data_IF_895291848243
#
_entry.id   IF_895291848243
#
_cell.length_a   1.000
_cell.length_b   1.000
_cell.length_c   1.000
_cell.angle_alpha   90.00
_cell.angle_beta   90.00
_cell.angle_gamma   90.00
#
_symmetry.space_group_name_H-M   'P 1'
#
loop_
_entity.id
_entity.type
_entity.pdbx_description
1 polymer ?
#
# COMPACT_ATOMS: atom_id res chain seq x y z
N UNK A 1 20.33 51.92 69.41
CA UNK A 1 19.17 51.92 68.57
C UNK A 1 19.89 50.99 67.09
N UNK A 2 19.34 50.13 67.03
CA UNK A 2 19.22 49.31 65.29
C UNK A 2 20.64 49.14 64.55
N UNK A 3 21.31 47.44 65.23
CA UNK A 3 22.19 46.96 64.24
C UNK A 3 21.68 46.32 63.03
N UNK A 4 21.90 46.49 61.94
CA UNK A 4 21.53 46.08 60.68
C UNK A 4 22.72 44.54 60.47
N UNK A 5 21.91 43.44 60.34
CA UNK A 5 21.99 42.34 59.86
C UNK A 5 21.82 42.07 58.31
N UNK A 6 23.03 42.65 57.87
CA UNK A 6 23.18 41.94 55.96
C UNK A 6 23.01 40.64 55.52
N UNK A 7 21.81 40.00 55.09
CA UNK A 7 21.62 38.34 54.60
C UNK A 7 21.83 38.29 53.47
N UNK A 8 23.21 37.52 53.17
CA UNK A 8 23.63 36.97 51.84
C UNK A 8 22.45 36.38 51.03
N UNK A 9 21.71 36.56 50.38
CA UNK A 9 21.23 35.95 49.25
C UNK A 9 22.02 35.07 48.32
N UNK A 10 21.98 33.58 48.18
CA UNK A 10 22.30 32.83 47.85
C UNK A 10 21.50 32.46 46.23
N UNK A 11 21.87 33.31 45.03
CA UNK A 11 21.98 33.66 44.03
C UNK A 11 21.86 32.24 43.07
N UNK A 12 20.37 30.81 43.25
CA UNK A 12 20.28 29.54 42.54
C UNK A 12 20.62 30.15 40.81
N UNK A 13 21.19 30.19 39.98
CA UNK A 13 21.14 30.51 38.70
C UNK A 13 20.22 28.80 37.95
N UNK A 14 18.93 28.92 38.05
CA UNK A 14 18.25 27.63 37.21
C UNK A 14 18.96 27.99 35.58
N UNK A 15 19.39 27.09 35.33
CA UNK A 15 20.10 26.87 33.92
C UNK A 15 18.57 26.85 33.30
N UNK A 16 18.41 27.56 32.35
CA UNK A 16 17.16 27.85 30.63
C UNK A 16 17.87 26.30 30.27
N UNK A 17 16.81 25.32 30.59
CA UNK A 17 16.79 23.94 29.33
C UNK A 17 16.10 24.50 28.29
N UNK A 18 17.17 24.82 27.03
CA UNK A 18 16.01 25.05 25.81
C UNK A 18 15.45 23.97 25.27
N UNK A 19 14.14 23.91 25.89
CA UNK A 19 13.16 23.14 25.27
C UNK A 19 13.15 22.75 23.83
N UNK A 20 14.11 21.58 23.28
CA UNK A 20 14.22 21.32 21.60
C UNK A 20 12.67 21.06 21.80
N UNK A 21 12.41 21.79 21.03
CA UNK A 21 10.78 21.71 20.29
C UNK A 21 11.08 20.13 19.58
N UNK A 22 10.46 19.03 20.17
CA UNK A 22 10.76 17.55 19.82
C UNK A 22 10.41 17.82 18.63
N UNK A 23 11.28 17.13 17.31
CA UNK A 23 10.71 17.17 15.89
C UNK A 23 9.69 16.04 15.92
N UNK A 24 8.32 16.19 15.66
CA UNK A 24 7.50 14.51 15.74
C UNK A 24 8.02 13.84 14.20
N UNK A 25 8.45 12.63 15.09
CA UNK A 25 9.27 12.05 13.72
C UNK A 25 8.15 11.50 12.90
N UNK A 26 8.63 11.31 11.32
CA UNK A 26 8.16 11.22 10.31
C UNK A 26 6.84 9.84 10.62
N UNK A 27 7.34 8.91 11.39
CA UNK A 27 6.77 7.63 11.82
C UNK A 27 5.62 7.89 12.62
N UNK A 28 5.60 8.99 13.58
CA UNK A 28 4.35 8.97 14.55
C UNK A 28 3.29 10.31 13.68
N UNK A 29 3.79 10.67 12.71
CA UNK A 29 2.46 11.20 12.23
C UNK A 29 1.87 10.36 10.92
N UNK A 30 2.46 9.00 10.60
CA UNK A 30 1.97 8.34 9.84
C UNK A 30 0.98 7.62 10.78
N UNK A 31 1.59 7.03 11.44
CA UNK A 31 0.48 6.61 12.89
C UNK A 31 -1.02 7.31 13.31
N UNK A 32 -0.34 8.56 13.34
CA UNK A 32 -1.91 9.71 13.43
C UNK A 32 -2.97 9.77 12.11
N UNK A 33 -2.12 9.93 10.97
CA UNK A 33 -3.01 9.83 9.78
C UNK A 33 -3.66 8.92 9.64
N UNK A 34 -3.18 7.34 9.89
CA UNK A 34 -3.95 5.97 9.48
C UNK A 34 -5.03 5.98 11.55
N UNK A 35 -4.79 6.78 11.49
CA UNK A 35 -5.72 6.86 12.96
C UNK A 35 -6.84 8.08 13.07
N UNK A 36 -6.71 8.99 12.08
CA UNK A 36 -7.33 10.07 12.15
C UNK A 36 -8.84 9.58 12.08
N UNK A 37 -9.85 10.23 12.95
CA UNK A 37 -11.21 9.83 13.16
C UNK A 37 -12.04 10.98 11.90
N UNK A 38 -13.24 10.53 11.51
CA UNK A 38 -13.78 10.75 10.69
C UNK A 38 -13.96 12.18 10.02
N UNK A 39 -14.03 12.98 9.08
CA UNK A 39 -13.67 14.42 8.87
C UNK A 39 -12.75 15.37 9.71
N UNK A 40 -11.94 14.86 10.39
CA UNK A 40 -10.84 15.47 11.04
C UNK A 40 -9.34 15.51 10.48
N UNK A 41 -8.46 16.11 10.48
CA UNK A 41 -6.95 16.31 9.72
C UNK A 41 -6.23 17.03 10.47
N UNK A 42 -5.08 16.97 10.17
CA UNK A 42 -3.68 17.43 10.82
C UNK A 42 -2.97 18.37 9.78
N UNK A 43 -2.58 19.24 9.92
CA UNK A 43 -1.47 20.20 9.40
C UNK A 43 -0.06 20.50 10.85
N UNK A 44 0.85 19.82 10.40
CA UNK A 44 2.22 20.27 11.51
C UNK A 44 2.77 21.65 11.21
N UNK A 45 3.49 21.99 11.49
CA UNK A 45 4.00 23.36 11.44
C UNK A 45 5.48 23.15 11.03
N UNK A 46 6.19 22.22 11.81
CA UNK A 46 7.61 21.98 11.39
C UNK A 46 7.97 21.11 9.98
N UNK A 47 6.82 21.21 8.92
CA UNK A 47 7.14 20.56 7.56
C UNK A 47 8.52 21.12 7.32
N UNK A 48 8.97 20.68 5.92
CA UNK A 48 10.15 21.18 5.36
C UNK A 48 9.50 22.21 4.73
N UNK A 49 10.35 23.44 4.61
CA UNK A 49 9.83 24.67 4.05
C UNK A 49 9.77 24.59 2.40
N UNK A 50 10.60 23.62 2.12
CA UNK A 50 11.27 23.63 0.24
C UNK A 50 11.42 22.25 0.41
N UNK A 51 11.26 21.67 -1.41
CA UNK A 51 11.43 20.13 -1.42
C UNK A 51 9.99 20.11 -2.43
N UNK A 52 9.80 18.96 -3.35
CA UNK A 52 9.14 18.06 -4.21
C UNK A 52 7.59 17.86 -2.81
N UNK A 53 6.31 18.18 -3.59
CA UNK A 53 5.26 17.82 -2.64
C UNK A 53 4.84 16.50 -4.11
N UNK A 54 4.31 15.64 -2.64
CA UNK A 54 3.84 14.86 -3.23
C UNK A 54 2.24 14.26 -2.15
N UNK A 55 1.03 13.93 -3.08
CA UNK A 55 -0.19 13.46 -2.24
C UNK A 55 -0.33 12.25 -2.35
N UNK A 56 -0.51 11.49 -1.60
CA UNK A 56 -1.24 10.05 -1.32
C UNK A 56 -2.34 10.02 -1.04
N UNK A 57 -3.22 9.21 -1.83
CA UNK A 57 -4.75 9.09 -1.11
C UNK A 57 -5.11 7.68 -1.53
N UNK A 58 -5.40 6.97 -0.11
CA UNK A 58 -5.79 5.43 -0.04
C UNK A 58 -7.78 6.12 -0.24
N UNK A 59 -8.10 5.17 -1.05
CA UNK A 59 -9.32 5.02 -1.50
C UNK A 59 -10.07 4.11 -0.09
N UNK A 60 -9.26 2.59 0.50
CA UNK A 60 -9.79 2.21 1.91
C UNK A 60 -9.74 3.01 2.56
N UNK A 61 -8.46 3.02 3.20
CA UNK A 61 -8.37 4.43 4.53
C UNK A 61 -9.17 5.44 4.66
N UNK A 62 -9.66 5.91 3.13
CA UNK A 62 -10.31 7.35 2.79
C UNK A 62 -9.44 7.92 3.57
N UNK A 63 -8.40 8.53 2.89
CA UNK A 63 -7.38 9.61 3.54
C UNK A 63 -6.53 9.85 2.42
N UNK A 64 -6.23 11.18 3.08
CA UNK A 64 -5.03 11.78 1.96
C UNK A 64 -3.69 12.05 2.37
N UNK A 65 -2.63 12.12 2.20
CA UNK A 65 -1.34 12.45 3.12
C UNK A 65 -0.85 13.28 2.06
N UNK A 66 0.07 14.11 2.85
CA UNK A 66 0.91 14.87 2.05
C UNK A 66 2.16 14.92 2.48
N UNK A 67 2.98 14.83 1.61
CA UNK A 67 4.40 14.73 1.77
C UNK A 67 5.29 15.97 0.95
N UNK A 68 5.96 16.33 1.67
CA UNK A 68 7.32 17.37 1.46
C UNK A 68 8.78 16.95 0.96
N UNK A 69 9.32 16.31 0.47
CA UNK A 69 10.74 16.14 0.53
C UNK A 69 11.10 14.56 1.15
N UNK A 70 9.58 14.11 0.93
CA UNK A 70 9.68 12.21 1.35
C UNK A 70 8.70 12.62 3.04
N UNK A 71 9.03 13.68 3.61
CA UNK A 71 8.64 14.09 4.90
C UNK A 71 6.88 14.52 4.94
N UNK A 72 6.36 13.47 5.39
CA UNK A 72 4.74 13.69 5.68
C UNK A 72 4.38 14.84 6.76
N UNK A 73 3.73 16.08 6.62
CA UNK A 73 3.93 16.70 7.11
C UNK A 73 1.89 17.26 7.85
N UNK A 74 1.07 16.73 6.78
CA UNK A 74 -0.29 16.85 6.58
C UNK A 74 -1.55 15.43 6.35
N UNK A 75 -2.15 15.64 7.11
CA UNK A 75 -3.17 14.36 6.49
C UNK A 75 -4.41 14.65 7.05
N UNK A 76 -5.63 14.05 6.34
CA UNK A 76 -6.95 14.25 6.44
C UNK A 76 -8.19 13.13 5.95
N UNK A 77 -9.11 13.19 6.74
CA UNK A 77 -9.92 12.10 6.49
C UNK A 77 -10.32 12.55 5.05
N UNK A 78 -10.66 12.07 3.96
CA UNK A 78 -11.55 12.27 2.54
C UNK A 78 -12.82 11.55 2.32
N UNK A 79 -14.13 11.59 1.52
CA UNK A 79 -14.65 11.03 1.06
C UNK A 79 -14.47 10.62 -0.82
N UNK A 80 -14.27 9.72 -1.37
CA UNK A 80 -13.71 9.27 -2.64
C UNK A 80 -15.42 9.20 -3.67
N UNK A 81 -15.35 8.51 -4.76
CA UNK A 81 -16.07 7.96 -5.37
C UNK A 81 -17.10 6.76 -4.45
N UNK A 82 -18.17 6.72 -5.03
CA UNK A 82 -19.05 5.60 -4.29
C UNK A 82 -18.55 4.34 -5.12
N UNK A 83 -19.28 3.74 -4.87
CA UNK A 83 -19.61 2.28 -6.05
C UNK A 83 -20.40 2.57 -6.99
N UNK A 84 -19.64 2.00 -8.29
CA UNK A 84 -20.28 2.35 -9.79
C UNK A 84 -19.81 3.87 -9.85
N UNK A 85 -19.20 4.63 -9.39
CA UNK A 85 -18.65 5.68 -9.53
C UNK A 85 -17.29 6.40 -8.80
N UNK A 86 -16.62 4.90 -9.21
CA UNK A 86 -15.03 5.21 -8.14
C UNK A 86 -14.41 5.78 -8.86
N UNK A 87 -13.00 6.52 -7.38
CA UNK A 87 -12.16 7.40 -7.68
C UNK A 87 -11.35 6.63 -8.39
N UNK A 88 -10.92 6.91 -9.89
CA UNK A 88 -9.73 6.15 -10.31
C UNK A 88 -8.48 5.93 -9.41
N UNK A 89 -7.71 4.69 -9.34
CA UNK A 89 -6.43 4.51 -8.82
C UNK A 89 -5.55 4.94 -10.09
N UNK A 90 -3.84 5.22 -9.36
CA UNK A 90 -2.68 5.40 -10.59
C UNK A 90 -2.05 6.51 -10.01
N UNK A 91 -0.93 6.82 -10.89
CA UNK A 91 -0.61 8.43 -10.63
C UNK A 91 -0.65 9.15 -11.55
N UNK A 92 -1.13 10.23 -10.83
CA UNK A 92 -1.70 11.72 -11.58
C UNK A 92 -0.88 12.93 -11.28
N UNK A 93 -1.51 14.12 -11.87
CA UNK A 93 -0.70 15.32 -11.86
C UNK A 93 -2.00 16.50 -11.33
N UNK A 94 -2.11 17.36 -11.30
CA UNK A 94 -3.08 18.74 -11.22
C UNK A 94 -3.04 18.86 -12.28
N UNK A 95 -3.51 19.02 -12.92
CA UNK A 95 -4.29 19.77 -14.36
C UNK A 95 -4.68 20.92 -14.16
N UNK A 96 -5.51 21.52 -13.53
CA UNK A 96 -5.59 23.06 -13.28
C UNK A 96 -6.57 22.94 -12.09
N UNK A 97 -6.35 24.55 -11.26
CA UNK A 97 -7.04 25.01 -10.07
C UNK A 97 -7.38 25.88 -10.26
N UNK A 98 -9.17 26.27 -9.72
CA UNK A 98 -9.88 27.07 -9.56
C UNK A 98 -10.49 27.49 -8.27
N UNK A 99 -10.86 28.58 -7.43
CA UNK A 99 -10.67 28.67 -6.19
C UNK A 99 -12.50 28.56 -6.17
N UNK A 100 -12.87 29.16 -7.03
CA UNK A 100 -14.38 28.75 -7.20
C UNK A 100 -14.96 28.60 -8.57
N UNK A 101 -14.92 26.90 -8.67
CA UNK A 101 -15.36 25.82 -9.50
C UNK A 101 -17.27 25.59 -9.81
N UNK A 102 -17.78 25.36 -10.30
CA UNK A 102 -19.22 24.42 -10.32
C UNK A 102 -18.83 23.85 -11.17
N UNK A 103 -19.10 22.28 -10.81
CA UNK A 103 -19.08 21.10 -12.06
C UNK A 103 -20.23 21.19 -12.79
N UNK A 104 -20.02 21.52 -14.15
CA UNK A 104 -20.44 21.53 -15.71
C UNK A 104 -21.54 20.19 -15.42
N UNK A 105 -20.96 18.84 -15.25
CA UNK A 105 -21.48 17.45 -15.17
C UNK A 105 -22.73 17.62 -14.11
N UNK A 106 -22.59 17.76 -12.97
CA UNK A 106 -23.51 17.50 -11.57
C UNK A 106 -24.33 19.18 -10.95
N UNK A 107 -24.97 19.46 -11.72
CA UNK A 107 -25.90 20.16 -11.90
C UNK A 107 -25.28 21.52 -11.09
N UNK A 108 -24.34 21.97 -11.56
CA UNK A 108 -23.50 23.41 -11.09
C UNK A 108 -23.39 23.37 -9.99
N UNK A 109 -22.88 22.22 -9.62
CA UNK A 109 -22.42 22.25 -7.75
C UNK A 109 -21.11 22.74 -7.56
N UNK A 110 -21.30 23.28 -6.40
CA UNK A 110 -19.88 23.87 -5.98
C UNK A 110 -19.01 23.12 -5.61
N UNK A 111 -17.67 23.47 -6.03
CA UNK A 111 -16.57 22.42 -5.84
C UNK A 111 -15.34 23.68 -5.50
N UNK A 112 -15.57 24.56 -4.01
CA UNK A 112 -14.47 25.18 -4.01
C UNK A 112 -12.92 24.71 -3.75
N UNK A 113 -12.01 25.39 -4.18
CA UNK A 113 -10.69 25.08 -3.95
C UNK A 113 -10.16 23.82 -4.95
N UNK A 114 -10.94 23.47 -6.21
CA UNK A 114 -10.77 22.40 -7.30
C UNK A 114 -9.42 22.65 -7.62
N UNK A 115 -9.13 21.12 -8.13
CA UNK A 115 -7.74 20.91 -8.02
C UNK A 115 -7.86 19.27 -9.20
N UNK A 116 -8.35 19.80 -10.47
CA UNK A 116 -8.55 18.72 -11.46
C UNK A 116 -7.01 17.85 -11.92
N UNK A 117 -7.55 16.38 -11.65
CA UNK A 117 -6.56 15.23 -11.86
C UNK A 117 -6.69 14.68 -13.36
N UNK A 118 -8.06 14.12 -14.00
CA UNK A 118 -8.22 13.81 -15.10
C UNK A 118 -8.81 14.91 -15.98
N UNK A 119 -8.93 14.23 -17.22
CA UNK A 119 -9.53 15.07 -18.50
C UNK A 119 -11.21 15.09 -18.13
N UNK A 120 -11.68 13.27 -17.33
CA UNK A 120 -13.14 13.23 -16.95
C UNK A 120 -13.27 13.92 -16.19
N UNK A 121 -13.05 14.74 -15.11
CA UNK A 121 -13.37 15.84 -14.23
C UNK A 121 -13.62 14.79 -12.74
N UNK A 122 -12.56 14.24 -12.69
CA UNK A 122 -12.24 13.92 -11.19
C UNK A 122 -11.21 14.58 -10.81
N UNK A 123 -11.34 15.26 -9.75
CA UNK A 123 -11.01 16.50 -9.09
C UNK A 123 -10.63 16.39 -7.75
N UNK A 124 -9.95 17.03 -6.57
CA UNK A 124 -9.60 16.91 -5.15
C UNK A 124 -10.46 18.87 -4.78
N UNK A 125 -11.41 18.71 -4.22
CA UNK A 125 -12.12 19.91 -3.67
C UNK A 125 -12.53 19.68 -2.45
N UNK A 126 -12.93 20.85 -1.96
CA UNK A 126 -13.87 21.07 -0.40
C UNK A 126 -15.12 20.71 -0.53
N UNK A 127 -16.08 19.93 0.13
CA UNK A 127 -16.96 19.08 0.39
C UNK A 127 -17.30 18.72 1.59
N UNK A 128 -18.37 17.44 1.56
CA UNK A 128 -19.17 16.99 3.00
C UNK A 128 -18.56 15.70 3.06
N UNK A 129 -18.30 15.13 3.81
CA UNK A 129 -17.86 13.94 4.09
C UNK A 129 -18.42 12.96 5.40
N UNK A 130 -19.36 11.99 4.50
CA UNK A 130 -19.98 11.46 5.65
C UNK A 130 -19.20 9.96 6.34
N UNK A 131 -18.18 10.05 6.26
CA UNK A 131 -17.50 9.32 6.44
C UNK A 131 -17.24 7.95 6.12
N UNK A 132 -17.75 8.04 4.67
CA UNK A 132 -17.51 6.76 3.64
C UNK A 132 -17.73 7.37 2.28
N UNK A 133 -17.09 6.53 1.24
CA UNK A 133 -16.77 6.88 -0.17
C UNK A 133 -18.29 7.09 -0.57
N UNK A 134 -18.81 8.12 -0.97
CA UNK A 134 -19.74 8.56 -1.75
C UNK A 134 -19.97 10.09 -2.52
N UNK A 135 -19.07 10.39 -3.30
CA UNK A 135 -18.87 11.05 -4.08
C UNK A 135 -19.07 10.47 -5.66
N UNK A 136 -19.60 11.15 -6.46
CA UNK A 136 -18.95 10.91 -8.20
C UNK A 136 -17.37 10.79 -8.91
N UNK A 137 -16.78 10.37 -7.79
CA UNK A 137 -15.09 10.20 -8.30
C UNK A 137 -14.37 11.21 -7.38
N UNK A 138 -14.76 12.37 -7.45
CA UNK A 138 -14.21 13.43 -6.75
C UNK A 138 -13.62 13.31 -5.36
N UNK A 139 -12.70 13.79 -5.14
CA UNK A 139 -11.95 13.44 -3.68
C UNK A 139 -12.32 14.90 -2.61
N UNK A 140 -13.64 14.40 -1.96
CA UNK A 140 -13.98 15.50 -1.00
C UNK A 140 -12.84 15.90 0.11
N UNK A 141 -12.39 16.71 0.48
CA UNK A 141 -12.32 17.83 2.15
C UNK A 141 -12.18 18.56 2.58
N UNK A 142 -12.14 18.49 4.00
CA UNK A 142 -13.04 19.96 4.77
C UNK A 142 -12.32 20.64 4.20
N UNK A 143 -13.17 21.96 4.30
CA UNK A 143 -13.04 23.16 3.56
C UNK A 143 -11.39 23.44 3.97
N UNK A 144 -11.29 23.82 5.65
CA UNK A 144 -10.08 24.50 6.32
C UNK A 144 -8.49 23.61 5.51
N UNK A 145 -8.70 22.40 5.26
CA UNK A 145 -7.91 21.81 4.82
C UNK A 145 -7.88 21.39 3.04
N UNK A 146 -8.97 21.90 2.26
CA UNK A 146 -8.85 21.84 1.08
C UNK A 146 -8.33 23.21 0.59
N UNK A 147 -8.23 24.63 1.47
CA UNK A 147 -7.74 25.72 1.38
C UNK A 147 -6.55 25.98 1.58
N UNK A 148 -5.84 24.91 2.45
CA UNK A 148 -4.44 25.20 2.75
C UNK A 148 -3.74 24.19 1.44
N UNK A 149 -3.93 23.02 1.31
CA UNK A 149 -3.43 22.53 0.08
C UNK A 149 -3.50 23.11 -1.15
N UNK A 150 -4.76 23.76 -1.31
CA UNK A 150 -5.07 24.28 -2.51
C UNK A 150 -3.84 25.56 -2.67
N UNK A 151 -3.49 26.28 -1.31
CA UNK A 151 -2.26 26.94 -1.47
C UNK A 151 -0.67 26.46 -1.55
N UNK A 152 -0.50 25.87 -1.68
CA UNK A 152 0.70 24.68 -1.28
C UNK A 152 0.90 23.92 -2.63
N UNK A 153 -0.15 23.49 -3.54
CA UNK A 153 0.08 22.80 -4.51
C UNK A 153 -0.02 23.21 -5.94
N UNK A 154 0.74 23.58 -6.85
CA UNK A 154 1.29 23.46 -7.88
C UNK A 154 0.44 22.52 -9.32
N UNK A 155 -0.10 23.19 -10.71
CA UNK A 155 0.04 22.21 -11.50
C UNK A 155 1.35 21.86 -11.76
N UNK A 156 0.71 20.11 -12.00
CA UNK A 156 1.87 19.14 -12.18
C UNK A 156 1.96 18.56 -10.87
N UNK A 157 1.97 18.88 -9.99
CA UNK A 157 1.87 18.35 -8.55
C UNK A 157 1.49 16.94 -8.53
N UNK A 158 2.18 15.85 -8.52
CA UNK A 158 2.09 14.46 -7.96
C UNK A 158 0.94 13.84 -7.57
N UNK A 159 0.18 13.28 -7.85
CA UNK A 159 -1.21 12.69 -6.64
C UNK A 159 -0.83 11.36 -7.45
N UNK A 160 -0.37 10.45 -6.14
CA UNK A 160 -0.69 8.59 -6.16
C UNK A 160 -2.31 8.65 -5.83
N UNK A 161 -2.88 7.72 -5.82
CA UNK A 161 -4.28 6.71 -5.13
C UNK A 161 -3.73 5.81 -5.87
N UNK A 162 -4.34 5.07 -4.32
CA UNK A 162 -4.10 3.60 -4.18
C UNK A 162 -5.67 2.99 -3.24
N UNK A 163 -5.65 2.05 -3.58
CA UNK A 163 -6.69 0.77 -2.83
C UNK A 163 -5.57 0.01 -2.03
N UNK A 164 -5.59 -0.33 -0.79
CA UNK A 164 -4.97 -0.98 -0.05
C UNK A 164 -5.31 -2.08 0.26
N UNK A 165 -7.00 -2.36 0.16
CA UNK A 165 -7.84 -3.61 0.62
C UNK A 165 -7.30 -4.22 -0.74
N UNK A 166 -7.29 -3.83 -1.76
CA UNK A 166 -7.21 -4.53 -3.58
C UNK A 166 -5.92 -4.71 -3.42
N UNK A 167 -4.83 -4.24 -3.39
CA UNK A 167 -3.77 -4.41 -3.26
C UNK A 167 -3.02 -5.48 -2.38
N UNK A 168 -3.54 -5.72 -1.10
CA UNK A 168 -3.49 -6.86 -0.03
C UNK A 168 -4.18 -7.64 -0.98
N UNK A 169 -5.62 -8.28 -1.30
CA UNK A 169 -6.23 -9.11 -1.89
C UNK A 169 -5.39 -9.09 -3.31
N UNK A 170 -4.57 -8.83 -4.20
CA UNK A 170 -4.00 -9.42 -4.90
C UNK A 170 -2.26 -9.89 -4.07
N UNK A 171 -1.93 -9.40 -3.52
CA UNK A 171 -0.74 -9.88 -2.82
C UNK A 171 -1.18 -11.27 -2.31
N UNK A 172 -2.43 -11.30 -1.89
CA UNK A 172 -3.10 -12.72 -1.13
C UNK A 172 -3.01 -13.70 -2.00
N UNK A 173 -3.61 -13.33 -3.17
CA UNK A 173 -3.83 -14.30 -4.23
C UNK A 173 -2.52 -15.17 -5.32
N UNK A 174 -1.38 -14.24 -4.97
CA UNK A 174 -0.69 -13.98 -5.64
C UNK A 174 0.42 -14.74 -4.92
N UNK A 175 0.20 -15.13 -3.56
CA UNK A 175 0.61 -15.56 -2.61
C UNK A 175 0.84 -17.23 -2.49
N UNK A 176 -0.98 -17.09 -2.97
CA UNK A 176 -1.61 -18.58 -3.13
C UNK A 176 -1.13 -19.35 -4.55
N UNK A 177 -0.72 -18.61 -5.52
CA UNK A 177 -1.10 -19.11 -6.73
C UNK A 177 0.77 -19.43 -6.67
N UNK A 178 1.73 -18.83 -6.19
CA UNK A 178 3.21 -19.19 -5.95
C UNK A 178 2.91 -20.84 -5.40
N UNK A 179 2.59 -21.03 -3.93
CA UNK A 179 2.24 -22.30 -3.32
C UNK A 179 1.76 -23.42 -4.11
N UNK A 180 0.72 -23.18 -4.84
CA UNK A 180 0.07 -24.47 -5.95
C UNK A 180 0.92 -24.64 -6.84
N UNK A 181 1.66 -23.50 -7.22
CA UNK A 181 2.82 -23.63 -8.54
C UNK A 181 3.37 -24.96 -7.94
N UNK A 182 4.39 -24.59 -6.65
CA UNK A 182 5.37 -25.50 -6.03
C UNK A 182 4.80 -26.94 -5.19
N UNK A 183 3.70 -26.74 -5.15
CA UNK A 183 2.80 -27.98 -4.71
C UNK A 183 2.13 -29.11 -5.98
N UNK A 184 2.05 -27.87 -6.69
CA UNK A 184 2.45 -29.23 -8.42
C UNK A 184 3.43 -29.70 -8.72
N UNK A 185 4.69 -28.54 -8.85
CA UNK A 185 5.72 -29.32 -9.29
C UNK A 185 6.40 -30.18 -8.26
N UNK A 186 6.37 -30.12 -7.12
CA UNK A 186 6.51 -31.35 -6.33
C UNK A 186 5.65 -32.07 -6.77
N UNK A 187 4.37 -32.41 -7.07
CA UNK A 187 3.89 -33.61 -7.29
C UNK A 187 3.97 -34.53 -8.40
N UNK A 188 4.53 -33.43 -9.66
CA UNK A 188 5.22 -34.05 -10.81
C UNK A 188 6.24 -34.42 -10.72
N UNK A 189 7.26 -33.94 -9.47
CA UNK A 189 8.65 -34.78 -9.27
C UNK A 189 8.28 -35.87 -8.38
N UNK A 190 7.46 -36.17 -7.57
CA UNK A 190 7.24 -37.07 -6.65
C UNK A 190 6.71 -37.84 -7.42
N UNK A 191 5.65 -38.21 -8.81
CA UNK A 191 5.01 -39.15 -9.83
C UNK A 191 6.41 -39.72 -11.12
N UNK A 192 6.96 -38.47 -10.98
CA UNK A 192 8.15 -38.76 -11.93
C UNK A 192 9.04 -40.19 -10.91
N UNK A 193 9.58 -39.82 -10.00
CA UNK A 193 10.47 -40.50 -9.13
C UNK A 193 10.01 -41.58 -8.72
N UNK A 194 8.26 -41.77 -8.17
CA UNK A 194 8.22 -43.25 -8.76
C UNK A 194 7.85 -43.82 -9.76
N UNK A 195 7.65 -43.67 -10.51
CA UNK A 195 7.80 -44.07 -12.18
C UNK A 195 9.05 -44.18 -12.28
N UNK A 196 10.28 -43.85 -12.04
CA UNK A 196 11.51 -44.25 -12.27
C UNK A 196 12.17 -45.61 -10.94
N UNK A 197 11.26 -45.72 -9.73
CA UNK A 197 11.58 -46.12 -9.30
C UNK A 197 10.94 -47.92 -9.48
N UNK A 198 9.50 -48.03 -10.50
CA UNK A 198 8.99 -48.98 -10.34
C UNK A 198 9.61 -49.41 -12.08
N UNK A 199 9.82 -48.43 -12.81
CA UNK A 199 10.94 -48.84 -14.00
C UNK A 199 12.33 -49.58 -13.80
N UNK A 200 12.62 -49.32 -12.41
CA UNK A 200 14.02 -49.61 -12.29
C UNK A 200 13.90 -51.06 -11.53
N UNK A 201 12.67 -51.15 -10.89
CA UNK A 201 12.22 -52.68 -10.20
C UNK A 201 12.16 -53.33 -11.03
N UNK A 202 11.17 -53.37 -12.41
CA UNK A 202 10.82 -53.86 -13.23
C UNK A 202 12.35 -54.47 -14.24
N UNK A 203 13.20 -53.31 -14.42
CA UNK A 203 14.27 -53.84 -15.25
C UNK A 203 15.01 -55.35 -14.56
N UNK A 204 15.26 -54.40 -13.25
CA UNK A 204 15.50 -55.74 -12.61
C UNK A 204 15.14 -57.04 -12.47
N UNK A 205 13.63 -57.27 -11.96
CA UNK A 205 13.14 -57.98 -12.13
C UNK A 205 13.00 -59.08 -13.54
N UNK A 206 13.22 -58.21 -14.77
CA UNK A 206 13.84 -58.93 -16.06
C UNK A 206 14.95 -59.36 -16.25
N UNK A 207 15.97 -58.65 -15.58
CA UNK A 207 17.42 -58.97 -15.57
C UNK A 207 17.64 -60.58 -14.74
N UNK A 208 16.75 -60.47 -13.44
CA UNK A 208 16.40 -61.49 -12.88
C UNK A 208 16.25 -62.79 -13.74
N UNK A 209 15.03 -62.43 -14.31
CA UNK A 209 14.52 -63.71 -14.85
C UNK A 209 15.22 -64.13 -16.72
N UNK A 210 16.01 -63.12 -16.82
CA UNK A 210 17.02 -63.81 -18.08
C UNK A 210 17.62 -64.31 -17.25
N UNK A 211 18.15 -63.98 -15.95
CA UNK A 211 19.31 -65.11 -15.68
C UNK A 211 19.38 -66.28 -15.23
N UNK A 212 17.82 -66.38 -14.98
CA UNK A 212 17.13 -67.63 -14.38
C UNK A 212 17.15 -68.43 -15.51
N UNK A 213 16.36 -67.84 -16.93
CA UNK A 213 16.31 -68.77 -17.99
C UNK A 213 17.39 -69.21 -18.62
N UNK A 214 18.57 -68.40 -18.81
CA UNK A 214 20.24 -68.51 -19.24
C UNK A 214 20.48 -69.98 -18.30
N UNK A 215 20.72 -70.18 -17.03
CA UNK A 215 21.12 -70.86 -16.01
C UNK A 215 20.09 -72.32 -16.29
N UNK A 216 18.78 -72.17 -16.70
CA UNK A 216 17.73 -73.68 -16.66
C UNK A 216 18.67 -73.93 -18.20
N UNK A 217 18.80 -73.14 -19.16
CA UNK A 217 19.26 -74.04 -20.30
C UNK A 217 20.61 -74.47 -20.38
N UNK A 218 21.29 -73.76 -19.26
CA UNK A 218 22.42 -74.51 -19.52
C UNK A 218 22.37 -75.76 -18.45
N UNK A 219 21.86 -76.24 -17.17
CA UNK A 219 21.09 -77.36 -16.54
C UNK A 219 20.80 -78.16 -17.61
N UNK A 220 19.14 -77.82 -18.89
CA UNK A 220 18.84 -78.77 -18.95
C UNK A 220 17.94 -79.16 -20.89
N UNK A 221 19.42 -78.30 -21.53
CA UNK A 221 19.29 -77.59 -22.48
C UNK A 221 18.15 -77.14 -22.98
N UNK A 222 17.91 -76.58 -24.60
CA UNK A 222 17.00 -75.54 -24.31
C UNK A 222 15.55 -75.94 -24.80
N UNK A 223 14.50 -75.44 -24.15
CA UNK A 223 13.29 -75.98 -24.77
C UNK A 223 12.84 -76.31 -25.86
N UNK A 224 12.31 -77.40 -26.42
CA UNK A 224 11.86 -77.29 -27.98
C UNK A 224 10.74 -76.80 -28.23
N UNK A 225 11.04 -76.15 -28.91
CA UNK A 225 9.51 -75.60 -29.48
C UNK A 225 8.76 -76.07 -30.07
N UNK A 226 7.52 -76.26 -29.50
CA UNK A 226 6.18 -76.87 -29.54
C UNK A 226 6.17 -77.23 -31.29
N UNK A 227 6.39 -78.55 -31.79
CA UNK A 227 6.24 -78.77 -33.19
C UNK A 227 4.28 -78.61 -33.61
N UNK A 228 4.33 -77.81 -34.26
CA UNK A 228 3.14 -77.41 -34.56
C UNK A 228 2.66 -78.51 -35.42
#
# INVERSE_FOLDING_TARGET
MKALIAASILMATFGTGAAHAAEIPSASLEVQAKALPQGQYFWASNAPQNGPLLLTIDLTEQRIRVYRDGVLFAASATSTGSEGRETPTGVFTILEKQVEHRSSTYDNAPMPFMQRLTEKGVAIHSGNLPGYAASHGCIRLPDAFARKLFAITEIGTPVMITDSAQIAERERIEAEYRKAQQDYAQTLYSKQAAAKSVLTEHNRAKAEHQRAMEAYAAEFGQPEKPRR
#
